data_IF_971180141568
#
_entry.id   IF_971180141568
#
_cell.length_a   1.000
_cell.length_b   1.000
_cell.length_c   1.000
_cell.angle_alpha   90.00
_cell.angle_beta   90.00
_cell.angle_gamma   90.00
#
_symmetry.space_group_name_H-M   'P 1'
#
loop_
_entity.id
_entity.type
_entity.pdbx_description
1 polymer ?
#
# COMPACT_ATOMS: atom_id res chain seq x y z
N UNK A 1 0.47 4.27 -14.96
CA UNK A 1 -0.79 3.99 -14.44
C UNK A 1 -1.12 4.65 -12.65
N UNK A 2 -1.67 5.48 -12.61
CA UNK A 2 -1.81 6.00 -10.75
C UNK A 2 -3.44 5.62 -10.94
N UNK A 3 -3.81 5.13 -9.66
CA UNK A 3 -5.21 5.26 -9.04
C UNK A 3 -5.69 5.21 -7.67
N UNK A 4 -6.74 6.51 -7.74
CA UNK A 4 -6.85 7.62 -7.14
C UNK A 4 -8.40 7.18 -6.30
N UNK A 5 -7.98 5.84 -5.31
CA UNK A 5 -9.44 4.99 -4.98
C UNK A 5 -9.46 5.62 -3.54
N UNK A 6 -11.26 5.76 -2.97
CA UNK A 6 -11.18 5.82 -1.58
C UNK A 6 -10.80 4.66 -1.07
N UNK A 7 -10.71 4.38 0.64
CA UNK A 7 -10.68 3.61 1.37
C UNK A 7 -12.02 2.82 1.37
N UNK A 8 -12.10 1.43 1.02
CA UNK A 8 -12.90 0.55 0.68
C UNK A 8 -13.69 0.60 -0.87
N UNK A 9 -12.94 1.50 -1.47
CA UNK A 9 -13.26 1.42 -2.91
C UNK A 9 -12.57 0.11 -3.73
N UNK A 10 -11.91 -0.91 -2.88
CA UNK A 10 -11.37 -2.09 -3.99
C UNK A 10 -10.21 -1.98 -4.65
N UNK A 11 -9.25 -0.90 -3.76
CA UNK A 11 -7.91 -0.76 -4.43
C UNK A 11 -7.13 -1.59 -4.10
N UNK A 12 -6.94 -3.00 -3.76
CA UNK A 12 -6.50 -4.32 -3.45
C UNK A 12 -6.78 -4.96 -5.00
N UNK A 13 -7.83 -4.83 -5.04
CA UNK A 13 -8.68 -6.00 -5.88
C UNK A 13 -7.80 -5.35 -7.51
N UNK A 14 -7.76 -4.63 -7.52
CA UNK A 14 -7.35 -3.32 -9.14
C UNK A 14 -5.88 -3.90 -9.19
N UNK A 15 -5.45 -4.56 -8.49
CA UNK A 15 -3.86 -5.23 -8.64
C UNK A 15 -3.86 -6.94 -8.72
N UNK A 16 -4.65 -7.23 -7.60
CA UNK A 16 -4.68 -8.76 -7.46
C UNK A 16 -5.64 -9.23 -8.61
N UNK A 17 -6.42 -8.70 -9.20
CA UNK A 17 -7.01 -9.67 -10.52
C UNK A 17 -5.85 -9.97 -11.69
N UNK A 18 -5.21 -8.49 -12.01
CA UNK A 18 -4.31 -8.60 -13.08
C UNK A 18 -3.27 -9.49 -13.12
N UNK A 19 -2.42 -9.51 -11.54
CA UNK A 19 -1.36 -10.08 -11.10
C UNK A 19 -1.80 -11.61 -11.37
N UNK A 20 -3.31 -12.51 -11.26
CA UNK A 20 -3.94 -13.32 -11.33
C UNK A 20 -3.84 -13.82 -12.15
N UNK A 21 -3.95 -13.03 -13.21
CA UNK A 21 -3.75 -13.17 -14.80
C UNK A 21 -2.88 -12.92 -15.81
N UNK A 22 -1.52 -12.35 -15.13
CA UNK A 22 -0.25 -12.32 -15.74
C UNK A 22 0.33 -13.59 -15.17
N UNK A 23 1.16 -13.78 -16.41
CA UNK A 23 2.03 -15.27 -16.12
C UNK A 23 3.52 -14.43 -15.30
N UNK A 24 3.92 -14.67 -13.79
CA UNK A 24 4.89 -14.34 -13.65
C UNK A 24 4.81 -13.74 -11.99
N UNK A 25 5.65 -12.68 -11.84
CA UNK A 25 5.36 -12.04 -10.43
C UNK A 25 4.71 -10.90 -10.88
N UNK A 26 4.19 -10.52 -9.27
CA UNK A 26 3.80 -9.17 -8.94
C UNK A 26 4.18 -8.62 -7.68
N UNK A 27 5.55 -7.41 -7.89
CA UNK A 27 5.77 -6.76 -6.99
C UNK A 27 4.68 -5.98 -6.18
N UNK A 28 4.29 -6.22 -4.91
CA UNK A 28 3.92 -5.08 -4.26
C UNK A 28 4.41 -4.70 -3.13
N UNK A 29 5.00 -2.83 -3.64
CA UNK A 29 5.42 -2.25 -2.26
C UNK A 29 4.86 -1.68 -1.16
N UNK A 30 4.71 -1.74 -0.22
CA UNK A 30 3.40 -1.24 0.90
C UNK A 30 4.15 -1.19 2.20
N UNK A 31 3.99 0.26 2.87
CA UNK A 31 4.21 0.63 3.99
C UNK A 31 4.44 0.14 5.20
N UNK A 32 3.14 -0.87 5.63
CA UNK A 32 3.08 -1.18 6.97
C UNK A 32 3.61 -3.00 6.94
N UNK A 33 3.96 -3.36 8.00
CA UNK A 33 3.93 -4.69 7.71
C UNK A 33 3.21 -5.88 8.16
N UNK A 34 2.21 -5.28 8.86
CA UNK A 34 1.19 -5.29 9.75
C UNK A 34 -0.01 -5.88 8.54
N UNK A 35 -0.33 -4.75 7.62
CA UNK A 35 -0.80 -5.22 6.70
C UNK A 35 -0.82 -5.87 5.54
N UNK A 36 0.82 -5.77 5.02
CA UNK A 36 1.24 -6.44 4.40
C UNK A 36 0.91 -8.22 4.41
N UNK A 37 1.04 -8.60 6.18
CA UNK A 37 1.03 -9.78 6.59
C UNK A 37 -0.62 -9.84 6.16
N UNK A 38 -1.88 -9.17 6.72
CA UNK A 38 -2.93 -9.43 6.62
C UNK A 38 -3.56 -9.89 5.33
N UNK A 39 -2.74 -8.86 4.26
CA UNK A 39 -3.10 -9.39 3.07
C UNK A 39 -2.83 -10.24 2.67
N UNK A 40 -1.11 -10.94 2.57
CA UNK A 40 -1.16 -12.27 1.94
C UNK A 40 -1.69 -13.14 2.71
N UNK A 41 -2.31 -13.32 4.07
CA UNK A 41 -2.41 -14.45 4.81
C UNK A 41 -3.98 -14.55 4.06
N UNK A 42 -4.68 -13.32 3.76
CA UNK A 42 -5.93 -13.29 3.30
C UNK A 42 -6.10 -13.59 1.78
N UNK A 43 -4.83 -13.75 1.23
CA UNK A 43 -4.36 -14.49 0.00
C UNK A 43 -4.45 -15.78 -0.61
N UNK A 44 -3.60 -16.51 0.53
CA UNK A 44 -3.19 -18.20 0.76
C UNK A 44 -4.67 -18.43 1.42
N UNK A 45 -5.39 -17.94 2.33
CA UNK A 45 -6.65 -18.22 2.52
C UNK A 45 -7.87 -18.95 1.28
N UNK A 46 -7.46 -17.91 0.46
CA UNK A 46 -7.78 -18.23 -0.88
C UNK A 46 -7.23 -19.02 -2.14
N UNK A 47 -6.25 -19.57 -1.54
CA UNK A 47 -5.06 -20.25 -2.02
C UNK A 47 -3.96 -19.71 -3.26
N UNK A 48 -4.20 -18.58 -2.98
CA UNK A 48 -3.41 -17.56 -3.96
C UNK A 48 -2.09 -17.57 -3.24
N UNK A 49 -1.05 -18.17 -3.90
CA UNK A 49 0.50 -18.27 -3.86
C UNK A 49 1.17 -16.98 -3.78
N UNK A 50 0.98 -16.29 -2.72
CA UNK A 50 1.74 -14.37 -2.28
C UNK A 50 2.20 -15.42 -1.00
N UNK A 51 3.46 -14.17 -1.04
CA UNK A 51 4.27 -14.03 0.16
C UNK A 51 4.71 -12.57 0.12
N UNK A 52 4.97 -12.16 1.68
CA UNK A 52 5.73 -11.51 2.07
C UNK A 52 7.52 -11.04 2.68
N UNK A 53 8.04 -9.77 2.33
CA UNK A 53 9.53 -9.78 2.66
C UNK A 53 9.58 -8.38 3.38
N UNK A 54 10.22 -8.73 4.35
CA UNK A 54 10.72 -7.27 4.94
C UNK A 54 12.32 -7.16 5.31
N UNK A 55 12.87 -6.40 6.25
CA UNK A 55 14.35 -6.33 6.13
C UNK A 55 14.49 -7.08 7.45
N UNK A 56 13.06 -7.25 8.60
CA UNK A 56 13.54 -7.57 9.93
C UNK A 56 12.85 -9.37 10.45
N UNK A 57 12.99 -9.85 8.52
CA UNK A 57 13.18 -11.39 8.42
C UNK A 57 14.22 -11.63 9.09
N UNK A 58 14.47 -12.95 9.42
CA UNK A 58 15.34 -13.77 9.32
C UNK A 58 16.53 -14.43 7.84
N UNK A 59 17.45 -14.25 7.99
CA UNK A 59 18.11 -14.87 6.77
C UNK A 59 17.62 -15.49 5.82
N UNK A 60 17.53 -16.65 6.19
CA UNK A 60 17.09 -18.52 6.02
C UNK A 60 15.51 -17.75 5.42
N UNK A 61 15.06 -17.60 5.92
CA UNK A 61 13.17 -17.37 5.27
C UNK A 61 13.67 -16.20 4.31
N UNK A 62 14.21 -15.28 4.74
CA UNK A 62 14.19 -14.14 3.11
C UNK A 62 14.68 -15.31 2.12
N UNK A 63 15.98 -15.73 2.07
CA UNK A 63 16.74 -16.51 0.65
C UNK A 63 15.36 -18.08 0.75
N UNK A 64 14.78 -18.41 1.28
CA UNK A 64 13.57 -19.11 1.33
C UNK A 64 12.78 -18.36 0.16
N UNK A 65 12.33 -17.39 0.55
CA UNK A 65 10.60 -16.63 0.02
C UNK A 65 11.43 -16.36 -1.57
N UNK A 66 12.96 -15.97 -1.78
CA UNK A 66 13.26 -15.70 -2.74
C UNK A 66 13.39 -16.48 -3.77
N UNK A 67 13.72 -17.33 -3.89
CA UNK A 67 14.26 -18.95 -4.21
C UNK A 67 12.34 -19.36 -4.60
N UNK A 68 11.26 -19.44 -4.00
CA UNK A 68 10.26 -19.42 -4.11
C UNK A 68 9.82 -18.03 -5.59
N UNK A 69 10.39 -17.29 -5.28
CA UNK A 69 9.82 -15.96 -6.23
C UNK A 69 10.57 -16.68 -7.69
N UNK A 70 11.61 -16.74 -7.44
CA UNK A 70 12.50 -17.05 -8.92
C UNK A 70 12.02 -18.63 -9.59
N UNK A 71 11.76 -19.38 -8.94
CA UNK A 71 11.33 -20.60 -9.69
C UNK A 71 9.50 -20.51 -9.83
N UNK A 72 9.18 -18.89 -9.38
CA UNK A 72 7.78 -18.86 -10.31
C UNK A 72 6.65 -19.46 -9.11
N UNK A 73 6.94 -20.29 -8.36
CA UNK A 73 6.04 -20.26 -6.80
C UNK A 73 5.49 -19.44 -6.02
N UNK A 74 5.40 -18.18 -6.15
CA UNK A 74 4.63 -16.73 -5.88
C UNK A 74 4.68 -15.86 -7.38
N UNK A 75 3.51 -16.03 -7.24
CA UNK A 75 2.91 -14.98 -7.80
C UNK A 75 2.47 -13.43 -7.43
N UNK A 76 2.40 -13.15 -6.22
CA UNK A 76 2.51 -12.08 -5.50
C UNK A 76 3.64 -11.66 -4.19
N UNK A 77 4.61 -10.54 -4.39
CA UNK A 77 5.41 -10.66 -3.09
C UNK A 77 5.19 -9.19 -2.81
N UNK A 78 4.55 -9.10 -1.34
CA UNK A 78 4.65 -7.95 -0.74
C UNK A 78 5.99 -7.42 -0.12
N UNK A 79 6.51 -6.63 -0.28
CA UNK A 79 7.54 -6.06 0.34
C UNK A 79 7.95 -4.70 0.59
N UNK A 80 8.32 -4.49 1.72
CA UNK A 80 8.44 -3.38 2.40
C UNK A 80 9.71 -2.76 1.85
N UNK A 81 9.67 -1.22 1.95
CA UNK A 81 10.50 0.08 1.00
C UNK A 81 12.17 -0.21 1.22
N UNK A 82 12.15 -0.72 2.58
CA UNK A 82 13.48 -0.36 3.25
C UNK A 82 14.15 -1.65 2.28
N UNK A 83 13.26 -2.90 1.88
CA UNK A 83 13.95 -3.90 1.56
C UNK A 83 14.97 -3.18 0.05
N UNK A 84 14.24 -2.61 -0.68
CA UNK A 84 15.30 -2.25 -1.99
C UNK A 84 16.69 -1.41 -1.84
N UNK A 85 16.60 -1.33 -0.20
CA UNK A 85 17.88 -0.51 -0.07
C UNK A 85 19.55 -1.72 -0.34
N UNK A 86 18.76 -2.91 0.05
CA UNK A 86 20.11 -3.83 -0.27
C UNK A 86 20.27 -4.50 -1.35
N UNK A 87 21.91 -4.02 -2.23
CA UNK A 87 21.91 -4.55 -3.10
C UNK A 87 21.89 -5.91 -3.70
N UNK A 88 21.93 -6.83 -2.63
CA UNK A 88 21.62 -8.43 -2.62
C UNK A 88 20.48 -8.75 -3.48
N UNK A 89 19.28 -7.76 -2.73
CA UNK A 89 17.94 -7.92 -3.01
C UNK A 89 17.75 -7.94 -4.41
N UNK A 90 18.19 -6.56 -4.78
CA UNK A 90 17.96 -6.01 -6.04
C UNK A 90 18.82 -7.02 -7.41
N UNK A 91 19.63 -7.36 -6.73
CA UNK A 91 20.31 -8.22 -7.71
C UNK A 91 19.71 -9.68 -7.93
N UNK A 92 18.56 -10.37 -6.91
CA UNK A 92 17.95 -11.17 -6.96
C UNK A 92 17.16 -10.76 -7.90
N UNK A 93 16.49 -10.00 -7.98
CA UNK A 93 15.09 -9.65 -8.66
C UNK A 93 15.24 -9.93 -9.87
N UNK A 94 16.89 -9.36 -10.39
CA UNK A 94 16.52 -9.41 -11.88
C UNK A 94 16.76 -11.21 -12.13
N UNK A 95 16.67 -12.23 -11.44
CA UNK A 95 16.25 -13.44 -11.72
C UNK A 95 14.59 -13.79 -11.78
N UNK A 96 14.10 -13.06 -11.32
CA UNK A 96 12.48 -13.42 -11.12
C UNK A 96 12.09 -12.87 -11.97
N UNK A 97 10.75 -13.74 -12.60
CA UNK A 97 9.86 -13.61 -13.27
C UNK A 97 8.74 -12.13 -13.41
N UNK A 98 9.32 -10.93 -13.32
CA UNK A 98 8.51 -9.79 -12.50
C UNK A 98 7.88 -9.68 -14.04
N UNK A 99 6.73 -9.44 -13.86
CA UNK A 99 5.63 -8.73 -14.65
C UNK A 99 4.94 -7.39 -14.83
N UNK A 100 4.58 -7.09 -13.04
CA UNK A 100 3.94 -5.51 -12.79
C UNK A 100 4.71 -5.44 -11.45
N UNK A 101 4.70 -4.06 -11.51
CA UNK A 101 5.09 -3.42 -10.16
C UNK A 101 4.10 -2.79 -9.12
N UNK A 102 3.85 -3.01 -8.05
CA UNK A 102 2.67 -1.83 -7.76
C UNK A 102 3.21 -1.13 -6.19
N UNK A 103 2.91 -0.11 -6.61
CA UNK A 103 3.18 0.82 -5.24
C UNK A 103 1.81 1.25 -4.68
N UNK A 104 1.89 0.86 -3.62
CA UNK A 104 0.47 1.12 -2.32
C UNK A 104 0.94 2.31 -1.91
N UNK A 105 0.03 2.76 -1.36
CA UNK A 105 -0.11 4.23 -0.67
C UNK A 105 0.82 5.16 -1.18
N UNK A 106 0.80 5.28 -2.38
CA UNK A 106 2.16 5.95 -3.13
C UNK A 106 2.39 7.77 -2.87
N UNK A 107 1.21 7.85 -2.07
CA UNK A 107 1.41 9.33 -1.45
C UNK A 107 2.69 9.35 -0.42
N UNK A 108 3.33 8.22 -0.09
CA UNK A 108 3.92 8.48 0.60
C UNK A 108 5.70 8.66 -0.10
N UNK A 109 5.41 8.84 -1.34
CA UNK A 109 6.61 9.11 -2.33
C UNK A 109 6.92 10.93 -1.94
N UNK A 110 5.46 11.35 -1.96
CA UNK A 110 5.93 12.66 -1.72
C UNK A 110 6.28 13.20 -0.66
N UNK A 111 6.66 14.24 -0.49
CA UNK A 111 7.35 15.02 0.36
C UNK A 111 6.18 16.05 1.15
N UNK A 112 5.20 16.37 -0.30
CA UNK A 112 3.92 17.27 0.39
C UNK A 112 2.57 16.49 0.24
N UNK A 113 2.80 15.14 1.15
CA UNK A 113 1.87 14.33 1.40
C UNK A 113 2.29 14.03 2.85
N UNK A 114 0.98 14.28 3.20
CA UNK A 114 1.04 14.27 4.55
C UNK A 114 1.69 12.53 5.83
N UNK A 115 2.76 11.51 5.25
CA UNK A 115 2.91 11.06 5.40
C UNK A 115 4.26 9.99 4.34
N UNK A 116 4.99 11.32 4.58
CA UNK A 116 6.06 10.91 3.68
C UNK A 116 6.95 9.85 3.92
N UNK A 117 7.51 9.09 3.46
CA UNK A 117 8.70 8.34 3.81
C UNK A 117 9.77 7.97 2.71
N UNK A 118 10.90 8.39 3.31
CA UNK A 118 12.16 8.69 2.82
C UNK A 118 12.76 7.37 2.23
N UNK A 119 12.14 6.03 2.89
CA UNK A 119 12.09 4.67 1.77
C UNK A 119 11.58 4.55 0.76
N UNK A 120 10.14 5.18 -0.06
CA UNK A 120 9.69 4.88 -0.93
C UNK A 120 10.37 6.16 -1.61
N UNK A 121 11.60 6.51 -1.61
CA UNK A 121 12.03 7.11 -2.70
C UNK A 121 13.41 6.17 -3.57
N UNK A 122 13.26 4.87 -3.12
CA UNK A 122 13.90 3.74 -3.57
C UNK A 122 13.45 3.32 -4.23
N UNK A 123 12.42 3.33 -4.35
CA UNK A 123 11.34 2.70 -5.70
C UNK A 123 11.60 2.54 -7.05
N UNK A 124 12.59 4.00 -7.38
CA UNK A 124 12.97 4.68 -8.35
C UNK A 124 13.88 3.80 -8.81
N UNK A 125 14.85 2.82 -7.92
CA UNK A 125 15.73 1.52 -8.25
C UNK A 125 15.16 0.37 -9.19
N UNK A 126 13.39 0.14 -8.76
CA UNK A 126 12.88 -0.29 -9.51
C UNK A 126 12.49 -0.26 -10.92
N UNK A 127 12.29 0.81 -11.01
CA UNK A 127 12.55 1.63 -12.58
C UNK A 127 13.26 1.63 -13.44
N UNK A 128 14.71 1.88 -12.64
CA UNK A 128 15.44 1.56 -13.38
C UNK A 128 16.51 0.01 -13.51
N UNK A 129 15.71 -0.75 -13.35
CA UNK A 129 16.15 -2.55 -13.42
C UNK A 129 15.29 -2.92 -13.86
N UNK A 130 13.95 -2.52 -14.53
CA UNK A 130 12.87 -2.96 -14.85
C UNK A 130 12.29 -1.47 -16.15
N UNK A 131 13.05 -0.85 -16.95
CA UNK A 131 12.18 -0.09 -17.55
C UNK A 131 10.81 -0.29 -18.60
N UNK A 132 10.94 -1.49 -19.09
CA UNK A 132 9.65 -2.12 -19.68
C UNK A 132 8.45 -2.49 -18.85
N UNK A 133 8.45 -2.48 -17.39
CA UNK A 133 7.42 -2.95 -16.67
C UNK A 133 6.50 -2.04 -16.76
N UNK A 134 4.88 -2.57 -16.69
CA UNK A 134 3.66 -1.76 -16.11
C UNK A 134 3.98 -1.60 -14.49
N UNK A 135 3.78 -0.15 -14.31
CA UNK A 135 3.66 0.14 -12.94
C UNK A 135 2.48 0.70 -12.64
N UNK A 136 1.57 0.44 -11.33
CA UNK A 136 0.44 0.27 -10.80
C UNK A 136 0.69 1.54 -9.23
N UNK A 137 0.74 2.86 -9.59
CA UNK A 137 0.11 3.23 -8.37
C UNK A 137 -0.70 3.36 -7.49
N UNK A 138 -1.29 3.70 -6.63
CA UNK A 138 -2.43 3.25 -5.75
C UNK A 138 -2.43 4.18 -4.35
N UNK A 139 -3.15 4.86 -4.86
CA UNK A 139 -3.52 5.86 -2.74
C UNK A 139 -4.83 6.30 -2.87
N UNK A 140 -5.02 6.73 -1.28
CA UNK A 140 -6.43 7.36 -1.17
C UNK A 140 -6.40 8.80 -0.65
N UNK A 141 -5.22 9.02 -0.82
CA UNK A 141 -5.18 10.40 -0.39
C UNK A 141 -4.25 11.08 -1.20
N UNK A 142 -4.47 11.80 -1.96
CA UNK A 142 -3.51 12.68 -2.97
C UNK A 142 -4.24 14.02 -3.30
N UNK A 143 -3.66 14.99 -3.07
CA UNK A 143 -4.04 16.52 -3.92
C UNK A 143 -3.60 16.72 -5.14
N UNK A 144 -3.74 17.03 -6.44
CA UNK A 144 -3.42 17.27 -7.38
C UNK A 144 -1.57 17.67 -7.40
N UNK A 145 -1.08 18.47 -6.60
CA UNK A 145 0.30 18.40 -6.43
C UNK A 145 0.73 17.29 -5.95
N UNK A 146 -0.06 16.06 -5.19
CA UNK A 146 0.93 14.71 -5.01
C UNK A 146 0.56 13.91 -5.85
N UNK A 147 -0.58 14.13 -6.44
CA UNK A 147 -0.44 13.35 -7.64
C UNK A 147 0.57 13.30 -9.09
N UNK A 148 0.80 14.86 -8.95
CA UNK A 148 1.76 14.90 -9.83
C UNK A 148 3.60 14.46 -9.85
N UNK A 149 3.42 15.05 -8.32
CA UNK A 149 4.90 14.25 -8.10
C UNK A 149 5.15 12.63 -7.47
N UNK A 150 4.13 11.85 -7.60
CA UNK A 150 3.86 10.36 -7.51
C UNK A 150 3.99 10.32 -8.94
N UNK A 151 3.83 10.97 -9.82
CA UNK A 151 4.03 10.61 -11.13
C UNK A 151 5.65 10.94 -11.90
N UNK A 152 6.02 11.84 -11.25
CA UNK A 152 7.68 12.24 -11.98
C UNK A 152 8.64 11.15 -11.14
N UNK A 153 8.29 10.98 -9.84
CA UNK A 153 9.27 10.48 -8.73
C UNK A 153 8.74 8.69 -9.35
N UNK A 154 7.86 8.40 -10.09
CA UNK A 154 7.80 6.98 -10.54
C UNK A 154 8.16 6.92 -12.15
N UNK A 155 8.43 8.09 -12.37
CA UNK A 155 8.95 8.31 -14.33
C UNK A 155 7.79 7.73 -14.69
N UNK A 156 6.66 8.04 -14.67
CA UNK A 156 5.60 7.84 -15.47
C UNK A 156 5.62 7.93 -16.90
N UNK A 157 5.71 7.18 -17.68
CA UNK A 157 5.90 7.58 -19.46
C UNK A 157 4.30 8.50 -20.09
N UNK A 158 3.20 7.95 -19.56
CA UNK A 158 1.95 8.52 -19.75
C UNK A 158 1.36 8.77 -18.74
N UNK A 159 0.76 9.82 -18.68
CA UNK A 159 0.71 10.21 -17.11
C UNK A 159 -1.01 9.88 -16.86
N UNK A 160 -1.63 8.61 -16.86
CA UNK A 160 -2.87 8.49 -16.79
C UNK A 160 -2.88 8.39 -15.04
N UNK A 161 -4.20 9.10 -14.96
CA UNK A 161 -4.76 9.10 -13.69
C UNK A 161 -6.37 8.25 -13.65
N UNK A 162 -6.26 7.68 -12.98
CA UNK A 162 -8.10 6.55 -12.23
C UNK A 162 -8.30 7.14 -11.63
N UNK A 163 -9.87 8.24 -11.07
CA UNK A 163 -9.88 8.77 -10.07
C UNK A 163 -11.46 8.57 -9.53
N UNK A 164 -11.80 8.23 -8.24
CA UNK A 164 -13.36 8.15 -8.17
C UNK A 164 -13.85 9.00 -6.80
N UNK A 165 -15.01 9.48 -7.06
CA UNK A 165 -15.44 10.52 -6.06
C UNK A 165 -15.35 9.70 -4.45
N UNK A 166 -14.59 10.35 -3.80
CA UNK A 166 -14.22 9.98 -2.37
C UNK A 166 -15.22 10.17 -1.66
N UNK A 167 -16.65 10.77 -2.05
CA UNK A 167 -18.21 11.07 -1.34
C UNK A 167 -18.98 9.71 -1.21
N UNK A 168 -19.40 9.26 0.09
CA UNK A 168 -20.23 8.01 0.65
C UNK A 168 -20.89 8.37 1.17
N UNK A 169 -22.41 7.94 0.31
CA UNK A 169 -23.31 8.25 0.29
C UNK A 169 -23.91 7.62 1.61
N UNK A 170 -23.28 7.10 2.60
CA UNK A 170 -23.45 5.88 3.44
C UNK A 170 -22.68 6.63 4.52
N UNK A 171 -22.09 7.89 4.48
CA UNK A 171 -21.14 8.34 5.69
C UNK A 171 -21.48 9.86 5.83
N UNK A 172 -22.00 10.21 7.19
CA UNK A 172 -22.38 11.47 7.26
C UNK A 172 -20.96 12.08 7.89
N UNK A 173 -20.42 13.45 7.89
CA UNK A 173 -19.72 13.73 8.47
C UNK A 173 -20.24 15.02 9.56
N UNK A 174 -19.72 15.08 10.33
CA UNK A 174 -20.50 15.87 11.62
C UNK A 174 -19.52 16.65 12.44
N UNK A 175 -18.92 18.34 11.72
CA UNK A 175 -18.10 18.70 12.56
C UNK A 175 -19.00 19.45 14.08
N UNK A 176 -18.59 19.62 15.26
CA UNK A 176 -19.47 20.28 15.88
C UNK A 176 -18.34 21.05 17.51
N UNK A 177 -18.56 22.20 17.35
CA UNK A 177 -17.83 23.11 18.26
C UNK A 177 -18.21 23.04 19.49
N UNK A 178 -17.85 22.64 20.57
CA UNK A 178 -18.06 22.72 22.53
C UNK A 178 -17.07 22.24 23.01
N UNK A 179 -16.95 23.03 24.51
CA UNK A 179 -16.36 22.98 24.98
C UNK A 179 -16.26 21.37 26.07
N UNK A 180 -17.40 21.00 26.71
CA UNK A 180 -17.37 20.09 27.48
C UNK A 180 -17.03 18.75 26.59
N UNK A 181 -16.45 17.95 25.64
CA UNK A 181 -16.22 17.05 25.34
C UNK A 181 -16.34 15.81 25.40
N UNK A 182 -16.07 15.44 26.86
CA UNK A 182 -16.04 14.23 27.72
C UNK A 182 -17.69 13.69 27.80
N UNK A 183 -18.55 14.82 28.44
CA UNK A 183 -19.76 14.51 28.30
C UNK A 183 -20.80 14.52 26.90
N UNK A 184 -20.19 15.43 25.99
CA UNK A 184 -20.99 15.21 24.69
C UNK A 184 -20.52 13.90 24.51
N UNK A 185 -19.55 13.27 24.05
CA UNK A 185 -19.38 12.25 23.69
C UNK A 185 -19.97 11.04 24.40
N UNK A 186 -20.05 10.89 25.89
CA UNK A 186 -20.95 9.69 26.82
C UNK A 186 -22.66 10.19 26.21
N UNK A 187 -23.16 11.55 25.82
CA UNK A 187 -24.46 11.64 24.85
C UNK A 187 -24.21 10.90 23.84
N UNK A 188 -23.11 10.85 22.93
CA UNK A 188 -23.42 10.57 21.77
C UNK A 188 -23.34 8.97 21.44
N UNK A 189 -22.60 8.55 22.29
CA UNK A 189 -22.38 6.79 22.22
C UNK A 189 -23.66 6.37 23.13
N UNK A 190 -24.69 6.94 23.91
CA UNK A 190 -25.77 6.28 24.25
C UNK A 190 -26.77 6.85 23.34
N UNK A 191 -26.79 7.61 22.65
CA UNK A 191 -28.08 7.70 21.50
C UNK A 191 -27.57 6.81 20.36
N UNK A 192 -26.83 6.69 20.01
CA UNK A 192 -25.98 5.62 18.89
C UNK A 192 -25.76 4.37 18.99
N UNK A 193 -26.53 3.37 18.13
CA UNK A 193 -27.05 1.95 18.41
C UNK A 193 -25.48 1.66 17.34
N UNK A 194 -24.80 0.66 17.67
CA UNK A 194 -23.56 -0.31 17.41
C UNK A 194 -22.04 0.05 17.71
N UNK A 195 -21.02 -0.25 16.72
CA UNK A 195 -19.92 0.04 17.62
C UNK A 195 -19.33 1.42 16.75
N UNK A 196 -18.74 2.13 18.15
CA UNK A 196 -18.24 3.58 18.16
C UNK A 196 -16.18 3.10 18.23
N UNK A 197 -15.74 3.80 17.38
CA UNK A 197 -14.28 4.24 17.70
C UNK A 197 -13.84 5.75 17.78
N UNK A 198 -13.47 5.57 19.16
CA UNK A 198 -13.04 7.38 19.34
C UNK A 198 -11.49 7.37 19.07
N UNK A 199 -11.35 8.31 18.56
CA UNK A 199 -9.80 8.78 18.45
C UNK A 199 -9.31 10.00 19.52
N UNK A 200 -8.09 9.73 20.08
CA UNK A 200 -8.08 10.94 21.27
C UNK A 200 -6.07 10.88 21.09
N UNK A 201 -5.77 12.29 20.79
CA UNK A 201 -4.70 12.71 20.48
C UNK A 201 -3.50 12.91 21.58
N UNK A 202 -4.27 11.88 22.73
CA UNK A 202 -3.22 10.80 23.48
C UNK A 202 -2.94 9.41 23.77
N UNK A 203 -2.14 8.71 24.32
CA UNK A 203 -2.41 7.70 25.06
C UNK A 203 -2.95 7.72 25.94
N UNK A 204 -2.94 8.78 26.89
CA UNK A 204 -3.21 8.99 28.10
C UNK A 204 -4.91 8.93 28.59
N UNK A 205 -5.12 9.38 27.51
CA UNK A 205 -6.70 10.04 27.32
C UNK A 205 -7.71 8.76 27.20
N UNK A 206 -7.02 7.37 26.66
CA UNK A 206 -7.76 6.09 26.18
C UNK A 206 -7.80 5.23 27.09
N UNK A 207 -7.46 5.70 28.61
CA UNK A 207 -8.00 5.05 29.87
C UNK A 207 -8.58 5.54 30.64
#
# INVERSE_FOLDING_TARGET
TLGLLPTGGGKSLTFQIPALALDGLTLVVTPLISLMKDQVDGLRARNIRAAYLHAGMPRSEQRHIIDKCTYGKICMLYLSPEKLRSESFISDLRSMPVRLIVVDEAHCISQWGYDFRPSYLKIHLLREHFPGLPVLALTASATPEVVDDIMDRLSFRGRVCYSRSFSRDNLSYIARYGENKPERLCRILHSTRGSAIVYVRSRRKTR
#
